data_IF_263484305569
#
_entry.id   IF_263484305569
#
_cell.length_a   1.000
_cell.length_b   1.000
_cell.length_c   1.000
_cell.angle_alpha   90.00
_cell.angle_beta   90.00
_cell.angle_gamma   90.00
#
_symmetry.space_group_name_H-M   'P 1'
#
loop_
_entity.id
_entity.type
_entity.pdbx_description
1 polymer ?
#
# COMPACT_ATOMS: atom_id res chain seq x y z
N UNK A 1 20.86 -4.46 -8.09
CA UNK A 1 19.22 -3.66 -8.25
C UNK A 1 18.15 -4.42 -7.51
N UNK A 2 18.68 -6.17 -7.27
CA UNK A 2 17.52 -7.32 -6.78
C UNK A 2 17.23 -6.90 -5.25
N UNK A 3 18.52 -6.40 -4.52
CA UNK A 3 17.79 -6.37 -3.38
C UNK A 3 16.59 -4.75 -2.63
N UNK A 4 16.58 -3.88 -3.35
CA UNK A 4 15.89 -3.07 -3.78
C UNK A 4 14.26 -3.66 -4.22
N UNK A 5 14.81 -4.39 -4.96
CA UNK A 5 13.23 -4.79 -5.39
C UNK A 5 12.56 -6.09 -4.95
N UNK A 6 13.07 -6.75 -4.19
CA UNK A 6 12.63 -7.52 -3.17
C UNK A 6 12.22 -6.73 -1.96
N UNK A 7 13.02 -5.81 -1.13
CA UNK A 7 12.72 -4.92 -0.31
C UNK A 7 11.38 -4.23 -0.68
N UNK A 8 10.58 -3.79 -1.94
CA UNK A 8 9.50 -2.78 -2.42
C UNK A 8 8.48 -3.77 -2.14
N UNK A 9 8.73 -5.48 -2.67
CA UNK A 9 7.57 -6.38 -2.82
C UNK A 9 7.22 -6.65 -1.05
N UNK A 10 8.41 -6.85 -0.16
CA UNK A 10 8.13 -7.60 0.85
C UNK A 10 7.34 -6.47 1.71
N UNK A 11 7.54 -4.53 1.95
CA UNK A 11 6.85 -3.65 2.18
C UNK A 11 5.73 -3.36 1.47
N UNK A 12 5.47 -3.57 0.45
CA UNK A 12 4.16 -3.30 -0.07
C UNK A 12 3.21 -4.37 -0.36
N UNK A 13 3.77 -5.49 -0.53
CA UNK A 13 2.70 -6.83 -0.48
C UNK A 13 2.71 -7.91 0.59
N UNK A 14 3.83 -8.23 1.83
CA UNK A 14 3.75 -9.10 2.36
C UNK A 14 3.98 -8.18 3.56
N UNK A 15 4.38 -7.05 4.13
CA UNK A 15 4.84 -6.21 5.59
C UNK A 15 3.54 -6.02 6.09
N UNK A 16 3.27 -5.96 7.14
CA UNK A 16 1.88 -5.89 7.84
C UNK A 16 2.45 -4.54 8.71
N UNK A 17 1.72 -3.28 8.82
CA UNK A 17 2.28 -2.20 9.26
C UNK A 17 1.58 -1.60 10.12
N UNK A 18 1.59 -1.93 11.50
CA UNK A 18 0.58 -1.00 12.85
C UNK A 18 -0.25 0.57 12.28
N UNK A 19 0.70 1.45 11.53
CA UNK A 19 -0.49 2.52 11.22
C UNK A 19 -1.26 2.51 10.01
N UNK A 20 -1.31 1.22 9.58
CA UNK A 20 -2.60 0.89 8.77
C UNK A 20 -3.05 -0.76 9.09
N UNK A 21 -3.17 -0.86 10.57
CA UNK A 21 -3.91 -1.47 11.37
C UNK A 21 -3.56 -3.56 10.92
N UNK A 22 -2.08 -3.22 10.83
CA UNK A 22 -1.65 -4.24 10.44
C UNK A 22 -2.04 -5.03 9.28
N UNK A 23 -2.08 -4.27 8.45
CA UNK A 23 -2.41 -4.72 6.64
C UNK A 23 -0.90 -4.13 5.86
N UNK A 24 -0.65 -4.81 4.92
CA UNK A 24 0.08 -4.45 4.19
C UNK A 24 -0.27 -3.53 3.19
N UNK A 25 0.57 -2.23 2.46
CA UNK A 25 0.00 -1.02 1.57
C UNK A 25 -1.04 -1.34 0.96
N UNK A 26 -0.70 -2.92 -0.11
CA UNK A 26 -1.53 -2.84 -1.38
C UNK A 26 -2.97 -3.17 -0.56
N UNK A 27 -3.02 -3.94 0.35
CA UNK A 27 -4.48 -4.83 1.04
C UNK A 27 -5.16 -3.37 1.64
N UNK A 28 -4.37 -2.23 2.07
CA UNK A 28 -5.01 -1.02 2.63
C UNK A 28 -5.36 -0.13 1.35
N UNK A 29 -4.51 0.27 0.05
CA UNK A 29 -5.08 0.92 -0.99
C UNK A 29 -6.53 -0.03 -1.33
N UNK A 30 -6.57 -0.92 -1.54
CA UNK A 30 -7.77 -1.61 -2.27
C UNK A 30 -8.59 -1.71 -1.26
N UNK A 31 -8.69 -1.38 0.02
CA UNK A 31 -9.48 -1.03 0.87
C UNK A 31 -10.22 0.27 0.91
N UNK A 32 -9.36 1.42 0.29
CA UNK A 32 -9.46 2.58 0.54
C UNK A 32 -9.99 3.50 -0.87
N UNK A 33 -9.63 2.79 -2.02
CA UNK A 33 -9.45 2.83 -3.47
C UNK A 33 -10.80 3.42 -3.89
N UNK A 34 -12.56 3.15 -2.82
CA UNK A 34 -13.39 3.53 -3.15
C UNK A 34 -13.72 4.90 -2.21
N UNK A 35 -13.21 5.24 -1.30
CA UNK A 35 -12.98 6.28 -0.29
C UNK A 35 -12.36 7.42 -0.41
N UNK A 36 -11.25 7.38 -1.52
CA UNK A 36 -11.20 8.67 -2.23
C UNK A 36 -12.23 10.18 -2.70
N UNK A 37 -11.87 11.00 -2.14
CA UNK A 37 -12.90 12.40 -2.37
C UNK A 37 -11.68 13.17 -2.75
N UNK A 38 -10.87 12.87 -2.86
CA UNK A 38 -10.14 13.48 -3.96
C UNK A 38 -10.58 13.96 -5.51
N UNK A 39 -11.59 14.81 -5.90
CA UNK A 39 -11.83 14.99 -7.34
C UNK A 39 -10.66 15.08 -8.14
N UNK A 40 -9.79 14.39 -8.63
CA UNK A 40 -9.18 14.60 -9.81
C UNK A 40 -9.69 16.03 -11.13
N UNK A 41 -8.58 17.40 -10.91
CA UNK A 41 -8.35 18.37 -11.75
C UNK A 41 -7.72 18.04 -12.94
N UNK A 42 -9.13 18.31 -13.97
CA UNK A 42 -8.57 17.92 -15.26
C UNK A 42 -8.05 19.37 -15.96
#
# INVERSE_FOLDING_TARGET
REITGRWMMEYNDQRPHDALGKLPPTVYAERNAGNSTLKLST
#
